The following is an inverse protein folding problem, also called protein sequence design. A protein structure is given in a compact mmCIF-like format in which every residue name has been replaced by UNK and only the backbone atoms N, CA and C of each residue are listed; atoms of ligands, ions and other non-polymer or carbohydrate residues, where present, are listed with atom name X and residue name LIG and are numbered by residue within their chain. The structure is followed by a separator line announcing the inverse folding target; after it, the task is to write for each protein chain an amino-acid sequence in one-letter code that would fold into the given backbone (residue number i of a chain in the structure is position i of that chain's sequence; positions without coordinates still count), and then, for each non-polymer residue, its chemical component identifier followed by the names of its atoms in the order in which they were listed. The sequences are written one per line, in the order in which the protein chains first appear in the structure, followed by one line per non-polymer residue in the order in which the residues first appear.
data_IF_287462431316
#
_entry.id   IF_287462431316
#
_cell.length_a   1.000
_cell.length_b   1.000
_cell.length_c   1.000
_cell.angle_alpha   90.00
_cell.angle_beta   90.00
_cell.angle_gamma   90.00
#
_symmetry.space_group_name_H-M   'P 1'
#
loop_
_entity.id
_entity.type
_entity.pdbx_description
1 polymer ?
#
# COMPACT_ATOMS: atom_id res chain seq x y z
N UNK A 1 -14.23 -4.86 -5.45
CA UNK A 1 -14.03 -5.78 -6.15
C UNK A 1 -14.68 -5.19 -7.63
N UNK A 2 -14.23 -5.41 -8.79
CA UNK A 2 -14.59 -4.67 -10.40
C UNK A 2 -15.20 -6.18 -10.77
N UNK A 3 -16.57 -6.34 -10.86
CA UNK A 3 -17.34 -7.39 -11.53
C UNK A 3 -17.39 -6.79 -13.01
N UNK A 4 -16.80 -7.03 -13.90
CA UNK A 4 -16.48 -6.92 -15.32
C UNK A 4 -17.38 -7.19 -16.24
N UNK A 5 -18.10 -6.34 -17.37
CA UNK A 5 -18.62 -6.87 -18.62
C UNK A 5 -18.10 -6.80 -19.76
N UNK A 6 -16.54 -7.06 -19.23
CA UNK A 6 -15.61 -7.08 -20.59
C UNK A 6 -14.09 -7.97 -20.46
N UNK A 7 -14.78 -9.19 -19.51
CA UNK A 7 -13.75 -9.95 -18.94
C UNK A 7 -12.83 -10.79 -20.24
N UNK A 8 -13.09 -10.97 -21.30
CA UNK A 8 -12.25 -11.53 -22.39
C UNK A 8 -11.00 -10.26 -22.64
N UNK A 9 -11.46 -8.76 -22.67
CA UNK A 9 -10.67 -7.69 -22.63
C UNK A 9 -9.64 -7.69 -21.36
N UNK A 10 -9.97 -7.88 -20.52
CA UNK A 10 -9.16 -8.61 -19.18
C UNK A 10 -7.95 -9.71 -19.14
N UNK A 11 -8.52 -10.21 -19.21
CA UNK A 11 -7.87 -11.57 -19.16
C UNK A 11 -6.67 -11.69 -20.52
N UNK A 12 -6.99 -11.10 -21.47
CA UNK A 12 -6.12 -10.57 -22.89
C UNK A 12 -5.03 -9.45 -22.15
N UNK A 13 -5.20 -8.94 -20.77
CA UNK A 13 -3.79 -7.96 -20.37
C UNK A 13 -3.20 -9.25 -19.66
N UNK A 14 -3.13 -10.32 -19.26
CA UNK A 14 -2.03 -10.97 -18.49
C UNK A 14 -1.22 -11.81 -19.68
N UNK A 15 -1.77 -11.78 -21.25
CA UNK A 15 -0.97 -12.50 -22.17
C UNK A 15 -0.07 -10.83 -22.67
N UNK A 16 0.08 -9.65 -22.50
CA UNK A 16 1.06 -8.80 -22.47
C UNK A 16 2.26 -8.82 -21.70
N UNK A 17 3.43 -8.62 -22.14
CA UNK A 17 4.49 -8.20 -20.95
C UNK A 17 4.06 -7.09 -19.87
N UNK A 18 4.44 -7.25 -18.58
CA UNK A 18 3.87 -6.16 -17.57
C UNK A 18 4.47 -5.10 -18.27
N UNK A 19 5.11 -4.15 -18.62
CA UNK A 19 5.24 -2.93 -19.21
C UNK A 19 4.64 -2.17 -19.76
N UNK A 20 4.29 -3.10 -20.69
CA UNK A 20 2.74 -3.18 -21.69
C UNK A 20 1.38 -2.79 -21.19
N UNK A 21 1.25 -2.77 -20.02
CA UNK A 21 0.01 -3.17 -18.81
C UNK A 21 0.35 -1.77 -18.30
N UNK A 22 1.02 -0.44 -18.57
CA UNK A 22 1.34 0.43 -17.73
C UNK A 22 0.98 1.94 -18.75
N UNK A 23 0.13 2.44 -18.20
CA UNK A 23 -0.50 4.31 -18.64
C UNK A 23 -1.80 3.93 -18.60
N UNK A 24 -2.45 4.90 -19.72
CA UNK A 24 -3.91 4.92 -19.78
C UNK A 24 -4.40 3.72 -19.36
N UNK A 25 -5.55 3.41 -19.26
CA UNK A 25 -6.87 2.48 -19.37
C UNK A 25 -6.87 2.24 -20.52
N UNK A 26 -7.40 1.15 -21.39
CA UNK A 26 -8.02 0.78 -22.42
C UNK A 26 -9.24 1.35 -22.38
N UNK A 27 -9.60 1.96 -23.60
CA UNK A 27 -10.82 2.59 -23.72
C UNK A 27 -12.09 1.54 -23.12
N UNK A 28 -12.30 0.43 -23.32
CA UNK A 28 -13.13 -0.66 -22.86
C UNK A 28 -13.06 -1.12 -21.49
N UNK A 29 -12.05 -0.49 -20.64
CA UNK A 29 -12.05 -0.60 -19.64
C UNK A 29 -12.23 0.49 -18.49
N UNK A 30 -11.89 1.86 -19.12
CA UNK A 30 -11.64 3.06 -18.76
C UNK A 30 -12.88 3.33 -17.77
N UNK A 31 -14.15 2.85 -17.98
CA UNK A 31 -15.25 3.33 -17.42
C UNK A 31 -15.85 2.22 -16.22
N UNK A 32 -15.30 0.88 -16.34
CA UNK A 32 -15.26 0.39 -14.96
C UNK A 32 -14.56 0.65 -13.78
N UNK A 33 -13.27 1.15 -14.19
CA UNK A 33 -12.08 1.53 -13.04
C UNK A 33 -12.79 2.95 -12.53
N UNK A 34 -13.37 4.36 -13.31
CA UNK A 34 -13.73 4.94 -12.84
C UNK A 34 -14.72 4.76 -12.16
N UNK A 35 -16.04 3.82 -12.47
CA UNK A 35 -16.89 3.87 -12.08
C UNK A 35 -17.10 2.74 -10.43
N UNK A 36 -15.88 2.02 -10.37
CA UNK A 36 -15.75 1.33 -9.36
C UNK A 36 -14.79 2.39 -8.45
N UNK A 37 -14.06 2.89 -8.70
CA UNK A 37 -13.52 4.16 -7.82
C UNK A 37 -14.77 5.08 -7.67
N UNK A 38 -15.06 5.61 -7.96
CA UNK A 38 -16.27 6.75 -7.39
C UNK A 38 -17.51 6.44 -6.41
N UNK A 39 -17.90 4.23 -7.09
CA UNK A 39 -18.19 3.85 -6.05
C UNK A 39 -17.86 3.60 -4.37
N UNK A 40 -16.17 3.34 -4.45
CA UNK A 40 -15.71 3.44 -3.42
C UNK A 40 -15.44 4.54 -2.85
N UNK A 41 -15.38 5.53 -3.29
CA UNK A 41 -15.18 7.05 -2.35
C UNK A 41 -16.69 7.28 -2.07
N UNK A 42 -17.78 7.20 -3.20
CA UNK A 42 -19.05 7.09 -1.80
C UNK A 42 -18.93 6.35 -0.84
N UNK A 43 -18.84 5.23 -0.70
CA UNK A 43 -18.42 4.21 0.46
C UNK A 43 -18.07 5.08 1.62
N UNK A 44 -16.73 5.33 1.14
CA UNK A 44 -15.89 5.54 2.23
C UNK A 44 -15.93 7.25 2.57
N UNK A 45 -17.41 8.27 1.77
CA UNK A 45 -17.47 9.04 2.03
C UNK A 45 -16.38 10.35 1.66
N UNK A 46 -15.53 9.89 0.69
CA UNK A 46 -14.56 10.78 -0.28
C UNK A 46 -15.29 11.66 -0.93
N UNK A 47 -14.86 12.92 -0.94
CA UNK A 47 -15.56 13.62 -1.91
C UNK A 47 -14.77 13.79 -3.43
N UNK A 48 -13.52 12.89 -3.69
CA UNK A 48 -13.11 12.83 -4.77
C UNK A 48 -13.65 12.62 -5.97
N UNK A 49 -13.97 12.95 -7.53
CA UNK A 49 -14.03 12.76 -8.41
C UNK A 49 -13.20 12.51 -9.50
N UNK A 50 -12.87 10.80 -9.45
CA UNK A 50 -12.13 10.44 -10.60
C UNK A 50 -12.30 10.37 -11.58
N UNK A 51 -11.36 10.80 -12.71
CA UNK A 51 -11.16 10.69 -13.73
C UNK A 51 -10.26 9.83 -14.47
N UNK A 52 -10.12 9.46 -15.57
CA UNK A 52 -9.09 8.52 -16.53
C UNK A 52 -7.98 9.62 -16.83
N UNK A 53 -6.43 9.20 -16.39
CA UNK A 53 -5.93 10.22 -17.23
C UNK A 53 -4.64 9.79 -18.09
N UNK A 54 -4.26 10.54 -18.74
CA UNK A 54 -3.00 10.43 -19.86
C UNK A 54 -2.00 10.76 -18.76
N UNK A 55 -0.73 9.81 -18.33
CA UNK A 55 0.30 10.56 -17.68
C UNK A 55 1.03 11.50 -18.79
N UNK A 56 1.84 12.66 -18.61
CA UNK A 56 3.07 13.00 -19.36
C UNK A 56 4.33 11.88 -19.57
N UNK A 57 5.00 12.08 -20.34
CA UNK A 57 5.71 10.54 -20.87
C UNK A 57 6.77 10.95 -19.98
N UNK A 58 7.33 11.32 -18.78
CA UNK A 58 8.10 11.58 -18.23
C UNK A 58 7.83 10.84 -17.27
N UNK A 59 6.36 11.19 -16.36
CA UNK A 59 5.81 10.42 -15.20
C UNK A 59 5.95 8.64 -16.12
N UNK A 60 5.51 8.61 -17.47
CA UNK A 60 5.66 7.38 -17.90
C UNK A 60 6.64 6.50 -17.48
N UNK A 61 7.85 7.36 -18.23
CA UNK A 61 9.02 6.72 -18.05
C UNK A 61 9.43 6.52 -16.41
N UNK A 62 9.20 7.19 -15.37
CA UNK A 62 9.55 7.31 -13.97
C UNK A 62 8.46 6.17 -13.29
N UNK A 63 7.88 6.00 -14.12
CA UNK A 63 6.53 4.46 -13.28
C UNK A 63 7.70 3.06 -14.31
N UNK A 64 7.71 2.97 -15.20
CA UNK A 64 8.61 1.92 -15.80
C UNK A 64 10.06 2.08 -15.03
N UNK A 65 10.54 3.11 -14.97
CA UNK A 65 12.03 3.20 -14.44
C UNK A 65 11.69 2.59 -12.64
N UNK A 66 10.69 2.82 -11.97
CA UNK A 66 10.19 2.61 -10.99
C UNK A 66 10.35 0.76 -10.62
N UNK A 67 9.43 0.41 -11.78
CA UNK A 67 9.26 -1.18 -11.50
C UNK A 67 10.45 -1.84 -12.38
N UNK A 68 11.01 -1.45 -13.04
CA UNK A 68 11.83 -2.09 -13.64
C UNK A 68 14.06 -1.94 -12.84
N UNK A 69 13.10 -0.98 -11.48
CA UNK A 69 14.25 -0.96 -10.76
C UNK A 69 13.83 -1.76 -9.66
N UNK A 70 12.78 -3.11 -9.30
CA UNK A 70 12.36 -3.76 -8.22
C UNK A 70 13.47 -5.07 -8.28
N UNK A 71 13.46 -5.52 -7.32
CA UNK A 71 14.54 -6.91 -7.66
C UNK A 71 13.40 -8.02 -8.27
N UNK A 72 14.14 -8.74 -9.26
CA UNK A 72 13.91 -9.95 -10.14
C UNK A 72 12.39 -10.79 -9.53
N UNK A 73 13.12 -11.22 -8.29
CA UNK A 73 12.24 -11.98 -7.00
C UNK A 73 10.70 -11.31 -6.87
N UNK A 74 10.31 -10.03 -6.82
CA UNK A 74 9.35 -9.26 -7.15
C UNK A 74 8.93 -9.19 -8.77
N UNK A 75 9.60 -8.95 -9.53
CA UNK A 75 8.81 -8.51 -10.90
C UNK A 75 8.09 -9.54 -11.63
N UNK A 76 9.20 -10.77 -10.92
CA UNK A 76 8.68 -12.68 -11.66
C UNK A 76 7.22 -12.92 -11.14
N UNK A 77 6.73 -11.86 -9.96
CA UNK A 77 5.10 -12.92 -9.54
C UNK A 77 4.17 -11.73 -9.83
N UNK A 78 4.76 -11.06 -10.95
CA UNK A 78 3.03 -10.31 -11.22
C UNK A 78 2.70 -10.45 -12.67
N UNK A 79 3.61 -11.12 -13.26
CA UNK A 79 2.77 -11.78 -14.53
C UNK A 79 1.51 -12.17 -14.47
N UNK A 80 0.92 -13.32 -13.91
CA UNK A 80 0.22 -13.81 -13.73
C UNK A 80 -1.20 -13.62 -12.66
N UNK A 81 -0.90 -12.31 -12.32
CA UNK A 81 -2.00 -11.75 -11.68
C UNK A 81 -2.18 -10.45 -11.68
N UNK A 82 -1.10 -9.63 -12.11
CA UNK A 82 -1.18 -8.33 -12.69
C UNK A 82 -1.99 -7.94 -13.80
N UNK A 83 -2.97 -6.79 -13.65
CA UNK A 83 -3.63 -6.67 -15.43
C UNK A 83 -3.14 -5.78 -15.69
N UNK A 84 -2.61 -4.85 -14.86
CA UNK A 84 -2.67 -3.20 -15.39
C UNK A 84 -1.96 -2.09 -14.13
N UNK A 85 -1.51 -0.82 -14.36
CA UNK A 85 -1.26 -0.05 -13.57
C UNK A 85 -1.79 1.30 -14.20
N UNK A 86 -2.53 1.82 -14.11
CA UNK A 86 -3.56 3.04 -15.01
C UNK A 86 -4.31 3.70 -13.99
N UNK A 87 -3.10 5.05 -14.99
CA UNK A 87 -3.58 6.64 -14.77
C UNK A 87 -4.98 7.53 -14.27
N UNK A 88 -5.34 7.68 -13.14
CA UNK A 88 -6.19 8.67 -12.83
C UNK A 88 -6.05 10.17 -12.50
N UNK A 89 -6.56 10.84 -12.36
CA UNK A 89 -6.50 12.37 -11.60
C UNK A 89 -7.77 11.92 -10.18
N UNK A 90 -7.38 12.59 -9.35
CA UNK A 90 -8.06 12.80 -7.99
C UNK A 90 -9.28 11.11 -7.65
N UNK A 91 -8.07 10.51 -7.31
CA UNK A 91 -8.64 9.24 -6.69
C UNK A 91 -9.17 9.54 -5.47
N UNK A 92 -8.79 10.24 -4.78
CA UNK A 92 -8.87 10.48 -3.30
C UNK A 92 -7.92 9.86 -2.35
N UNK A 93 -6.51 9.24 -2.66
CA UNK A 93 -5.47 8.21 -2.58
C UNK A 93 -4.64 8.63 -3.20
N UNK A 94 -3.25 8.10 -2.78
CA UNK A 94 -2.27 7.90 -3.96
C UNK A 94 -2.02 6.65 -5.08
N UNK A 95 -3.26 5.57 -4.88
CA UNK A 95 -3.86 4.38 -5.80
C UNK A 95 -4.50 3.46 -4.99
N UNK A 96 -5.11 2.72 -5.65
CA UNK A 96 -6.19 1.72 -5.44
C UNK A 96 -5.87 0.39 -6.29
N UNK A 97 -6.18 -0.79 -5.43
CA UNK A 97 -5.64 -2.12 -5.97
C UNK A 97 -6.83 -2.43 -5.34
N UNK A 98 -7.50 -3.48 -6.18
CA UNK A 98 -8.41 -4.74 -5.99
C UNK A 98 -8.36 -5.52 -7.40
N UNK A 99 -9.47 -6.35 -7.19
CA UNK A 99 -9.36 -7.75 -8.38
C UNK A 99 -10.39 -7.22 -9.06
N UNK A 100 -10.32 -7.99 -9.86
CA UNK A 100 -11.07 -8.07 -11.24
C UNK A 100 -11.76 -9.56 -11.30
N UNK A 101 -12.88 -9.48 -11.38
CA UNK A 101 -13.93 -10.87 -11.35
C UNK A 101 -15.32 -10.89 -12.75
N UNK A 102 -15.05 -12.12 -13.17
CA UNK A 102 -16.17 -11.73 -14.04
C UNK A 102 -17.64 -12.04 -13.37
N UNK A 103 -18.39 -12.23 -13.86
CA UNK A 103 -20.28 -11.91 -13.78
C UNK A 103 -20.42 -13.81 -13.00
N UNK A 104 -19.51 -14.31 -13.03
CA UNK A 104 -19.79 -15.62 -12.55
C UNK A 104 -18.66 -15.75 -11.12
N UNK A 105 -18.37 -14.36 -10.57
CA UNK A 105 -17.25 -14.09 -9.26
C UNK A 105 -16.12 -14.87 -9.91
N UNK A 106 -15.51 -15.25 -10.62
CA UNK A 106 -14.10 -15.97 -10.72
C UNK A 106 -13.33 -14.65 -11.39
N UNK A 107 -11.99 -14.40 -10.46
CA UNK A 107 -10.95 -13.82 -10.36
C UNK A 107 -10.37 -14.39 -11.70
N UNK A 108 -10.02 -12.75 -12.16
CA UNK A 108 -9.26 -12.80 -13.81
C UNK A 108 -7.92 -12.28 -13.05
N UNK A 109 -7.65 -11.52 -12.09
CA UNK A 109 -6.91 -10.90 -11.48
C UNK A 109 -6.86 -9.53 -10.70
N UNK A 110 -5.76 -8.28 -10.67
CA UNK A 110 -5.88 -7.28 -9.47
C UNK A 110 -5.45 -6.19 -10.66
N UNK A 111 -5.93 -5.44 -10.63
CA UNK A 111 -5.49 -4.04 -11.13
C UNK A 111 -5.09 -2.63 -10.11
N UNK A 112 -4.45 -2.08 -10.71
CA UNK A 112 -4.12 -1.05 -9.75
C UNK A 112 -4.40 0.68 -10.55
N UNK A 113 -4.87 1.49 -9.79
CA UNK A 113 -5.34 2.42 -10.18
C UNK A 113 -4.60 3.38 -9.67
N UNK A 114 -3.73 4.56 -10.74
CA UNK A 114 -2.53 5.18 -9.94
C UNK A 114 -3.15 6.74 -10.08
N UNK A 115 -3.08 7.32 -8.87
CA UNK A 115 -3.12 9.08 -9.05
C UNK A 115 -2.09 10.03 -9.59
N UNK A 116 -2.13 10.42 -10.67
CA UNK A 116 -1.20 11.12 -11.57
C UNK A 116 -0.61 12.32 -10.19
N UNK A 117 -1.49 13.10 -9.45
CA UNK A 117 -1.56 13.88 -9.21
C UNK A 117 -1.07 14.20 -7.33
N UNK A 118 -1.04 13.03 -6.84
CA UNK A 118 -0.20 12.84 -6.16
C UNK A 118 1.54 12.75 -6.33
N UNK A 119 1.88 11.95 -7.23
CA UNK A 119 3.11 11.91 -7.44
C UNK A 119 3.95 13.59 -8.19
N UNK A 120 2.95 14.06 -8.84
CA UNK A 120 3.60 15.09 -10.00
C UNK A 120 4.82 16.03 -9.53
N UNK A 121 4.71 16.43 -8.76
CA UNK A 121 5.50 17.24 -8.01
C UNK A 121 6.42 16.91 -6.80
N UNK A 122 5.89 15.53 -6.13
CA UNK A 122 7.33 15.22 -4.97
C UNK A 122 7.76 14.35 -5.13
N UNK A 123 9.08 14.46 -4.52
CA UNK A 123 10.35 13.68 -4.54
C UNK A 123 10.06 12.54 -3.53
N UNK A 124 10.59 11.36 -3.62
CA UNK A 124 10.57 10.36 -1.96
C UNK A 124 10.03 10.69 -0.92
N UNK A 125 11.16 11.45 -0.16
CA UNK A 125 11.07 11.81 1.22
C UNK A 125 9.83 12.95 1.60
N UNK A 126 9.75 13.92 0.49
CA UNK A 126 8.89 14.64 0.65
C UNK A 126 7.05 14.41 0.27
N UNK A 127 6.95 13.05 -0.44
CA UNK A 127 5.65 12.41 -0.79
C UNK A 127 6.17 11.47 0.76
N UNK A 128 6.63 10.52 0.76
CA UNK A 128 6.86 9.80 2.20
C UNK A 128 6.59 10.45 3.31
N UNK A 129 6.77 11.90 3.58
CA UNK A 129 6.48 12.47 4.80
C UNK A 129 4.67 13.17 4.43
N UNK A 130 4.63 13.82 3.41
CA UNK A 130 3.12 14.12 3.07
C UNK A 130 2.33 13.09 3.78
N UNK A 131 2.73 11.44 3.07
CA UNK A 131 1.94 10.65 3.18
C UNK A 131 1.74 10.03 4.73
N UNK A 132 2.99 10.65 5.69
CA UNK A 132 2.88 9.29 7.08
C UNK A 132 2.55 10.76 8.31
N UNK A 133 2.57 11.69 7.44
CA UNK A 133 1.58 13.59 8.17
C UNK A 133 0.45 13.38 8.19
N UNK A 134 -0.46 12.53 6.69
CA UNK A 134 -1.78 12.23 6.64
C UNK A 134 -2.81 12.16 7.58
N UNK A 135 -2.45 11.57 8.38
CA UNK A 135 -3.55 10.95 9.87
C UNK A 135 -3.69 12.22 10.70
N UNK A 136 -2.74 12.81 11.12
CA UNK A 136 -2.71 13.81 11.95
C UNK A 136 -3.14 15.29 11.56
N UNK A 137 -3.86 16.14 12.23
CA UNK A 137 -3.74 18.01 12.13
C UNK A 137 -2.69 18.37 12.49
N UNK A 138 -2.14 19.45 11.30
CA UNK A 138 -1.20 20.49 11.49
C UNK A 138 -0.83 20.77 13.44
N UNK A 139 -0.13 20.62 14.01
CA UNK A 139 0.49 21.55 15.09
C UNK A 139 1.50 22.13 14.40
N UNK A 140 1.87 23.34 15.26
CA UNK A 140 2.55 24.71 15.40
C UNK A 140 4.04 24.32 15.75
N UNK A 141 4.13 23.34 16.93
CA UNK A 141 5.54 22.83 17.24
C UNK A 141 5.91 21.44 16.80
N UNK A 142 5.14 20.54 16.60
CA UNK A 142 5.79 19.23 16.09
C UNK A 142 5.26 18.97 14.46
N UNK A 143 6.60 18.40 14.16
CA UNK A 143 6.24 17.96 12.99
C UNK A 143 6.85 16.62 12.60
N UNK A 144 6.53 15.84 11.36
CA UNK A 144 6.95 15.02 11.00
C UNK A 144 7.92 15.00 9.77
N UNK A 145 9.23 14.34 9.54
CA UNK A 145 9.91 14.30 8.54
C UNK A 145 10.27 12.34 8.57
N UNK A 146 9.89 12.38 7.51
CA UNK A 146 10.24 10.86 6.78
C UNK A 146 11.12 10.56 5.69
N UNK A 147 12.26 9.42 5.99
CA UNK A 147 13.35 9.49 4.99
C UNK A 147 13.20 8.02 4.52
N UNK A 148 12.45 7.84 3.33
CA UNK A 148 12.83 6.64 2.24
C UNK A 148 14.06 6.74 1.51
N UNK A 149 15.00 7.37 1.26
CA UNK A 149 15.78 7.60 0.03
C UNK A 149 17.19 8.68 0.88
N UNK A 150 18.15 8.45 0.07
CA UNK A 150 19.58 8.79 0.08
C UNK A 150 19.31 10.18 -0.90
N UNK A 151 20.06 11.19 -0.56
CA UNK A 151 19.86 12.51 -1.60
C UNK A 151 19.90 12.42 -3.11
N UNK A 152 20.98 11.05 -3.66
CA UNK A 152 20.44 10.61 -4.97
C UNK A 152 19.76 10.37 -4.96
N UNK A 153 18.94 9.83 -4.50
CA UNK A 153 17.89 8.62 -4.72
C UNK A 153 16.80 9.35 -3.87
N UNK A 154 16.36 10.52 -3.66
CA UNK A 154 15.31 11.04 -3.50
C UNK A 154 14.98 11.75 -4.74
N UNK A 155 13.98 10.80 -5.22
CA UNK A 155 13.68 11.05 -6.50
C UNK A 155 12.36 10.64 -6.91
N UNK A 156 11.40 11.24 -7.43
CA UNK A 156 10.04 11.08 -8.43
C UNK A 156 9.46 9.03 -8.63
N UNK A 157 10.82 9.20 -9.31
CA UNK A 157 11.04 7.07 -9.45
C UNK A 157 11.38 6.60 -8.22
N UNK A 158 11.79 7.13 -7.28
CA UNK A 158 11.53 6.51 -5.98
C UNK A 158 10.43 6.44 -4.67
N UNK A 159 9.46 7.65 -5.19
CA UNK A 159 8.45 7.70 -4.55
C UNK A 159 7.47 6.72 -4.52
N UNK A 160 7.40 6.94 -6.13
CA UNK A 160 6.50 5.71 -7.04
C UNK A 160 6.72 4.25 -6.94
N UNK A 161 8.58 4.00 -6.84
CA UNK A 161 8.70 2.41 -6.22
C UNK A 161 8.17 2.45 -5.02
N UNK A 162 8.19 2.98 -4.19
CA UNK A 162 7.88 2.71 -2.81
C UNK A 162 5.98 2.34 -2.98
N UNK A 163 5.17 3.08 -3.32
CA UNK A 163 3.96 2.92 -3.64
C UNK A 163 3.79 2.32 -4.25
N UNK A 164 4.48 1.99 -5.31
CA UNK A 164 3.98 0.50 -6.05
C UNK A 164 4.30 -0.88 -5.66
N UNK A 165 5.48 -0.43 -4.45
CA UNK A 165 5.71 -1.70 -4.32
C UNK A 165 4.45 -2.28 -3.09
N UNK A 166 3.86 -0.97 -2.42
CA UNK A 166 2.68 -1.48 -1.41
C UNK A 166 1.45 -1.66 -2.25
N UNK A 167 1.83 -1.21 -3.20
CA UNK A 167 0.11 -1.34 -4.25
C UNK A 167 1.00 -3.15 -4.92
N UNK A 168 1.77 -3.25 -5.10
CA UNK A 168 1.98 -4.84 -5.37
C UNK A 168 2.08 -5.46 -4.45
N UNK A 169 2.27 -5.21 -2.96
CA UNK A 169 1.67 -6.46 -2.19
C UNK A 169 0.48 -6.71 -1.66
N UNK A 170 -0.37 -5.66 -2.17
CA UNK A 170 -2.17 -5.80 -2.64
C UNK A 170 -2.31 -7.20 -3.50
N UNK A 171 -1.75 -7.01 -4.93
CA UNK A 171 -1.53 -8.03 -5.88
C UNK A 171 -1.55 -9.09 -5.56
N UNK A 172 -0.32 -9.16 -5.08
CA UNK A 172 0.22 -10.46 -4.60
C UNK A 172 -0.47 -10.93 -3.28
N UNK A 173 -0.99 -10.86 -2.32
CA UNK A 173 -1.89 -11.06 -1.64
C UNK A 173 -3.42 -11.54 -1.71
N UNK A 174 -3.78 -10.94 -2.73
CA UNK A 174 -4.96 -12.30 -3.68
C UNK A 174 -4.64 -13.44 -3.45
N UNK A 175 -5.59 -14.12 -2.82
CA UNK A 175 -6.20 -15.02 -3.22
C UNK A 175 -5.16 -16.23 -2.77
N UNK A 176 -4.00 -15.95 -2.06
CA UNK A 176 -3.09 -16.47 -1.67
C UNK A 176 -2.96 -17.67 -0.41
N UNK A 177 -4.02 -17.30 0.57
CA UNK A 177 -4.48 -17.71 1.83
C UNK A 177 -3.71 -16.88 2.97
N UNK A 178 -2.54 -15.46 2.50
CA UNK A 178 -2.04 -15.14 3.56
C UNK A 178 -3.01 -14.01 4.56
N UNK A 179 -4.30 -14.08 4.11
CA UNK A 179 -4.81 -13.43 4.56
C UNK A 179 -6.37 -13.45 4.00
N UNK A 180 -7.66 -13.50 4.60
CA UNK A 180 -9.03 -13.57 4.50
C UNK A 180 -9.22 -12.94 3.16
N UNK A 181 -9.76 -13.62 1.82
CA UNK A 181 -10.47 -12.46 1.06
C UNK A 181 -10.82 -11.40 0.97
N UNK A 182 -10.92 -9.92 1.06
CA UNK A 182 -11.28 -9.29 1.48
C UNK A 182 -12.76 -9.18 0.88
N UNK A 183 -12.91 -9.27 -0.94
CA UNK A 183 -14.41 -9.71 -1.61
C UNK A 183 -15.00 -10.36 -1.33
N UNK A 184 -14.65 -11.61 -0.17
CA UNK A 184 -16.11 -12.62 0.08
C UNK A 184 -16.35 -11.97 1.35
N UNK A 185 -15.56 -11.07 2.54
CA UNK A 185 -16.01 -10.99 3.98
C UNK A 185 -17.64 -10.23 3.89
N UNK A 186 -18.17 -10.29 5.22
CA UNK A 186 -17.32 -11.72 5.48
C UNK A 186 -17.64 -13.12 5.73
N UNK A 187 -18.21 -13.20 4.49
CA UNK A 187 -18.29 -15.07 4.41
C UNK A 187 -16.78 -15.45 4.12
N UNK A 188 -16.82 -16.96 4.42
CA UNK A 188 -15.67 -17.62 3.92
C UNK A 188 -14.85 -17.40 4.75
N UNK A 189 -15.09 -16.88 5.70
CA UNK A 189 -13.60 -16.09 6.34
C UNK A 189 -13.42 -17.67 7.30
N UNK A 190 -11.83 -18.08 7.48
CA UNK A 190 -11.81 -19.12 7.67
C UNK A 190 -10.79 -18.79 9.66
N UNK A 191 -10.40 -19.86 10.50
CA UNK A 191 -9.83 -19.17 11.35
C UNK A 191 -8.63 -18.70 11.06
N UNK A 192 -7.97 -17.56 12.30
CA UNK A 192 -6.99 -16.85 11.89
C UNK A 192 -5.78 -17.76 11.76
N UNK A 193 -5.65 -18.91 12.11
CA UNK A 193 -4.33 -19.43 12.00
C UNK A 193 -4.60 -20.18 10.90
N UNK A 194 -5.45 -20.28 9.90
CA UNK A 194 -5.50 -21.05 8.65
C UNK A 194 -4.79 -20.32 7.88
N UNK A 195 -4.96 -18.91 7.84
CA UNK A 195 -3.62 -17.84 7.10
C UNK A 195 -2.49 -18.00 7.73
N UNK A 196 -1.35 -17.77 6.25
CA UNK A 196 0.35 -17.55 7.02
C UNK A 196 0.58 -16.56 7.47
N UNK A 197 -0.04 -15.19 7.12
CA UNK A 197 0.06 -13.93 7.57
C UNK A 197 -0.28 -12.81 8.57
N UNK A 198 -1.56 -13.36 8.53
CA UNK A 198 -2.82 -12.77 9.27
C UNK A 198 -2.43 -13.35 10.83
N UNK A 199 -1.86 -14.17 11.65
CA UNK A 199 -1.62 -14.61 13.20
C UNK A 199 -0.23 -13.78 13.08
N UNK A 200 0.72 -12.72 12.33
CA UNK A 200 1.44 -12.47 12.67
C UNK A 200 1.89 -11.40 13.75
N UNK A 201 0.12 -10.55 13.54
CA UNK A 201 -0.05 -9.20 14.50
C UNK A 201 -1.64 -9.69 14.71
N UNK A 202 -2.19 -10.11 13.80
CA UNK A 202 -4.16 -9.83 13.67
C UNK A 202 -4.76 -11.31 14.08
N UNK A 203 -5.78 -10.95 14.52
CA UNK A 203 -7.14 -12.33 15.42
C UNK A 203 -8.10 -12.25 14.33
N UNK A 204 -8.69 -13.55 14.64
CA UNK A 204 -10.44 -12.95 13.88
C UNK A 204 -11.22 -13.07 15.42
N UNK A 205 -12.16 -12.01 15.49
CA UNK A 205 -13.29 -12.23 16.73
C UNK A 205 -14.47 -13.19 15.76
N UNK A 206 -15.15 -13.18 16.97
CA UNK A 206 -16.36 -13.94 17.02
C UNK A 206 -17.16 -13.22 16.07
N UNK A 207 -17.33 -12.02 15.92
CA UNK A 207 -17.97 -11.10 14.97
C UNK A 207 -17.22 -11.07 13.64
N UNK A 208 -16.84 -11.70 13.30
CA UNK A 208 -15.55 -11.56 11.81
C UNK A 208 -15.07 -10.57 11.60
N UNK A 209 -14.32 -9.45 13.43
CA UNK A 209 -13.81 -8.68 13.08
C UNK A 209 -12.36 -9.07 13.15
N UNK A 210 -11.31 -8.49 11.94
CA UNK A 210 -9.98 -8.57 12.42
C UNK A 210 -9.34 -7.02 12.85
N UNK A 211 -8.90 -7.83 14.27
CA UNK A 211 -8.63 -6.57 15.26
C UNK A 211 -6.96 -6.74 15.52
N UNK A 212 -6.11 -5.87 15.71
CA UNK A 212 -4.48 -6.80 16.07
C UNK A 212 -4.56 -7.41 17.42
N UNK A 213 -3.50 -8.53 17.47
CA UNK A 213 -3.32 -9.39 18.52
C UNK A 213 -2.95 -8.41 19.92
N UNK A 214 -3.38 -9.34 21.19
CA UNK A 214 -2.71 -8.89 22.17
C UNK A 214 -1.23 -8.29 22.04
N UNK A 215 -1.12 -7.61 22.64
CA UNK A 215 0.62 -6.53 22.53
C UNK A 215 0.87 -5.57 21.15
N UNK A 216 -0.26 -5.81 20.08
CA UNK A 216 -0.13 -5.14 18.88
C UNK A 216 -1.07 -4.23 18.74
N UNK A 217 -1.83 -3.86 19.95
CA UNK A 217 -2.81 -2.32 19.73
C UNK A 217 -2.21 -1.37 20.45
N UNK A 218 -2.29 0.07 20.30
CA UNK A 218 -1.79 0.89 20.89
C UNK A 218 -2.83 2.21 21.19
N UNK A 219 -3.11 3.38 21.62
CA UNK A 219 -3.48 3.93 22.02
C UNK A 219 -3.52 4.86 20.41
N UNK A 220 -4.63 5.36 20.10
CA UNK A 220 -4.43 6.07 18.98
C UNK A 220 -4.48 5.24 17.79
N UNK A 221 -4.16 3.85 17.52
CA UNK A 221 -4.22 3.08 16.14
C UNK A 221 -5.31 3.39 15.51
N UNK A 222 -7.14 3.22 16.38
CA UNK A 222 -8.47 2.92 15.74
C UNK A 222 -8.56 4.40 15.13
N UNK A 223 -7.43 5.67 15.44
CA UNK A 223 -7.83 7.28 14.86
C UNK A 223 -6.89 7.29 13.61
N UNK A 224 -6.31 6.28 13.44
CA UNK A 224 -5.20 6.37 12.43
C UNK A 224 -5.90 6.64 10.87
N UNK A 225 -6.24 7.53 9.85
CA UNK A 225 -6.44 7.64 8.92
C UNK A 225 -5.72 8.56 7.77
N UNK A 226 -5.38 7.10 6.92
CA UNK A 226 -4.63 7.83 5.87
C UNK A 226 -5.58 8.56 4.82
N UNK A 227 -4.86 9.32 3.92
CA UNK A 227 -5.53 10.08 3.07
C UNK A 227 -7.34 10.40 2.72
N UNK A 228 -7.85 10.35 3.99
CA UNK A 228 -9.05 10.85 4.90
C UNK A 228 -8.99 12.15 5.38
N UNK A 229 -9.96 12.30 6.18
CA UNK A 229 -9.59 13.11 7.46
C UNK A 229 -9.20 12.88 8.79
N UNK A 230 -8.24 13.94 8.70
CA UNK A 230 -6.98 13.79 9.69
C UNK A 230 -8.15 13.74 11.74
N UNK A 231 -7.32 12.41 12.22
CA UNK A 231 -8.17 12.47 13.37
C UNK A 231 -7.19 12.81 14.56
N UNK A 232 -6.09 12.00 14.51
CA UNK A 232 -5.09 12.57 15.23
C UNK A 232 -4.58 14.21 15.67
N UNK A 233 -4.20 14.40 16.80
CA UNK A 233 -3.84 16.08 17.13
C UNK A 233 -2.39 15.93 16.60
N UNK A 234 -1.73 16.73 15.97
CA UNK A 234 -0.70 16.81 15.70
C UNK A 234 0.44 16.33 16.70
N UNK A 235 0.22 16.73 18.36
CA UNK A 235 0.96 16.48 19.47
C UNK A 235 0.99 15.16 19.63
N UNK A 236 -0.17 14.46 19.38
CA UNK A 236 -0.06 13.18 19.13
C UNK A 236 0.92 12.01 18.33
N UNK A 237 1.85 12.91 17.44
CA UNK A 237 2.77 12.47 16.72
C UNK A 237 3.77 11.43 17.46
N UNK A 238 4.19 12.01 18.71
CA UNK A 238 5.13 11.32 19.54
C UNK A 238 4.99 10.38 20.43
N UNK A 239 3.71 9.85 21.12
CA UNK A 239 3.51 9.02 21.67
C UNK A 239 2.48 7.93 20.63
N UNK A 240 1.86 8.37 19.47
CA UNK A 240 2.22 7.30 18.78
C UNK A 240 3.03 6.86 17.75
N UNK A 241 3.85 7.27 17.44
CA UNK A 241 5.43 6.64 16.84
C UNK A 241 6.07 6.01 17.84
N UNK A 242 5.75 6.41 19.22
CA UNK A 242 6.63 5.47 20.48
C UNK A 242 5.57 4.61 20.59
N UNK A 243 4.33 4.30 20.34
CA UNK A 243 3.72 3.03 20.46
C UNK A 243 3.98 2.23 19.35
N UNK A 244 3.78 2.74 18.09
CA UNK A 244 4.25 2.17 17.25
C UNK A 244 5.49 1.14 17.34
N UNK A 245 6.57 1.49 17.65
CA UNK A 245 8.17 0.95 17.97
C UNK A 245 7.64 -0.62 19.30
N UNK A 246 6.40 -0.32 19.71
CA UNK A 246 6.35 -1.57 20.85
C UNK A 246 5.66 -2.49 20.09
N UNK A 247 4.77 -2.65 18.69
CA UNK A 247 4.24 -3.41 17.91
C UNK A 247 5.36 -4.11 17.14
N UNK A 248 4.51 -4.63 16.56
CA UNK A 248 4.92 -5.71 15.12
C UNK A 248 5.19 -4.77 13.75
N UNK A 249 3.83 -4.15 13.44
CA UNK A 249 4.10 -3.32 12.51
C UNK A 249 5.32 -2.38 12.13
N UNK A 250 5.86 -2.60 10.92
CA UNK A 250 7.20 -1.86 9.75
C UNK A 250 6.57 -0.22 9.77
N UNK A 251 5.45 0.04 9.82
CA UNK A 251 5.09 1.88 9.50
C UNK A 251 3.63 1.98 10.70
N UNK A 252 3.78 3.49 10.76
CA UNK A 252 1.69 3.67 11.21
C UNK A 252 1.21 3.06 10.33
N UNK A 253 1.65 3.42 8.79
CA UNK A 253 -0.05 2.45 7.56
C UNK A 253 -0.12 1.35 7.79
N UNK A 254 1.07 0.48 8.60
CA UNK A 254 0.63 -0.81 8.41
C UNK A 254 -0.37 -1.68 9.52
N UNK A 255 -0.60 -0.67 10.50
CA UNK A 255 -1.25 -0.75 12.24
C UNK A 255 -2.88 -0.48 11.73
N UNK A 256 -3.45 0.22 10.18
CA UNK A 256 -4.63 0.24 9.86
C UNK A 256 -5.13 -1.03 9.75
N UNK A 257 -4.78 -2.01 9.06
CA UNK A 257 -5.73 -3.02 9.21
C UNK A 257 -4.52 -4.02 8.54
N UNK A 258 -5.44 -5.58 8.62
CA UNK A 258 -4.22 -6.64 8.14
C UNK A 258 -3.90 -6.39 6.47
N UNK A 259 -4.32 -6.36 5.89
CA UNK A 259 -4.15 -6.14 4.34
C UNK A 259 -3.35 -4.65 4.13
N UNK A 260 -3.23 -3.72 4.28
CA UNK A 260 -2.05 -2.49 4.96
C UNK A 260 -0.93 -3.25 5.28
N UNK A 261 -0.82 -3.79 6.58
CA UNK A 261 0.28 -4.19 6.98
C UNK A 261 0.89 -5.28 6.34
N UNK A 262 -0.16 -6.15 5.37
CA UNK A 262 0.80 -7.32 4.48
C UNK A 262 1.91 -6.56 3.49
N UNK A 263 0.71 -4.85 3.04
CA UNK A 263 1.30 -4.59 1.89
C UNK A 263 2.29 -3.46 2.35
N UNK A 264 2.25 -3.16 3.15
CA UNK A 264 3.50 -2.25 4.04
C UNK A 264 4.68 -3.35 4.41
N UNK A 265 4.37 -4.42 5.04
CA UNK A 265 5.37 -5.35 5.38
C UNK A 265 6.46 -5.75 4.04
N UNK A 266 5.67 -5.69 3.10
CA UNK A 266 6.01 -6.29 1.75
C UNK A 266 7.20 -5.19 1.20
N UNK A 267 6.20 -3.96 1.06
CA UNK A 267 6.82 -2.89 0.69
C UNK A 267 8.59 -2.76 1.18
N UNK A 268 8.25 -2.02 2.72
CA UNK A 268 9.41 -2.30 3.30
C UNK A 268 10.30 -2.94 3.04
N UNK A 269 10.22 -4.22 3.35
CA UNK A 269 11.07 -5.23 3.33
C UNK A 269 11.81 -5.33 1.88
N UNK A 270 11.35 -5.09 0.98
CA UNK A 270 11.82 -4.54 -0.64
C UNK A 270 12.74 -3.99 -0.52
N UNK A 271 12.12 -2.50 -0.13
CA UNK A 271 13.44 -1.17 0.06
C UNK A 271 14.17 -1.40 1.22
N UNK A 272 13.75 -2.13 2.21
CA UNK A 272 14.92 -1.58 3.11
C UNK A 272 15.96 -2.88 3.07
N UNK A 273 15.56 -3.88 2.79
CA UNK A 273 16.80 -4.96 2.82
C UNK A 273 17.00 -5.47 1.52
N UNK A 274 16.06 -5.95 0.53
CA UNK A 274 16.70 -6.21 -0.70
C UNK A 274 17.08 -4.67 -1.82
N UNK A 275 16.14 -3.73 -1.33
CA UNK A 275 17.44 -2.57 -2.22
C UNK A 275 18.15 -2.16 -1.48
N UNK A 276 18.09 -2.07 -0.11
CA UNK A 276 18.92 -1.06 0.95
C UNK A 276 18.99 0.01 0.85
N UNK A 277 17.43 -0.08 1.09
CA UNK A 277 16.99 1.89 1.40
C UNK A 277 16.91 2.16 2.66
N UNK A 278 16.57 3.61 3.24
CA UNK A 278 16.35 3.93 4.37
C UNK A 278 15.32 3.86 4.67
N UNK A 279 14.53 3.33 5.79
CA UNK A 279 12.87 3.88 6.07
C UNK A 279 13.25 4.43 7.88
N UNK A 280 12.76 5.67 7.72
CA UNK A 280 13.13 6.34 9.14
C UNK A 280 12.21 7.12 9.04
N UNK A 281 11.23 7.49 10.22
CA UNK A 281 10.55 8.51 10.97
C UNK A 281 10.94 9.60 11.90
N UNK A 282 10.70 10.52 12.23
CA UNK A 282 11.53 11.58 13.23
C UNK A 282 9.91 12.69 13.53
N UNK A 283 10.25 12.59 14.69
CA UNK A 283 9.22 13.68 14.82
C UNK A 283 10.35 14.92 15.92
N UNK A 284 9.80 15.87 15.49
CA UNK A 284 10.89 16.99 15.88
C UNK A 284 9.70 17.81 16.71
N UNK A 285 9.94 18.49 17.61
CA UNK A 285 9.39 19.43 18.63
C UNK A 285 10.22 20.77 18.73
N UNK A 286 9.93 22.11 17.81
CA UNK A 286 10.12 23.25 17.64
C UNK A 286 11.55 23.04 17.23
N UNK A 287 11.82 22.23 15.93
CA UNK A 287 12.83 22.04 15.09
C UNK A 287 14.53 21.52 16.15
N UNK A 288 13.61 20.50 17.26
CA UNK A 288 14.71 19.27 17.73
C UNK A 288 14.01 17.95 17.53
N UNK A 289 14.71 17.15 17.32
CA UNK A 289 14.51 15.58 17.29
C UNK A 289 14.10 15.20 18.39
N UNK A 290 12.63 14.83 18.69
CA UNK A 290 12.28 14.30 20.11
C UNK A 290 12.54 13.01 19.50
N UNK A 291 11.95 12.07 19.13
CA UNK A 291 11.96 11.07 18.39
C UNK A 291 12.73 10.34 16.93
N UNK A 292 13.32 9.12 16.51
CA UNK A 292 13.59 8.73 15.63
C UNK A 292 12.93 7.09 15.70
N UNK A 293 12.36 6.79 14.74
CA UNK A 293 12.36 5.43 14.69
C UNK A 293 13.41 4.39 14.51
N UNK A 294 13.54 3.03 14.79
CA UNK A 294 14.33 2.10 14.46
C UNK A 294 14.22 1.02 13.23
N UNK A 295 15.41 0.91 12.76
CA UNK A 295 15.41 -0.06 11.60
C UNK A 295 14.79 -1.40 12.13
N UNK A 296 13.18 -1.36 11.58
CA UNK A 296 12.03 -2.49 11.99
C UNK A 296 12.89 -3.69 11.32
N UNK A 297 13.67 -3.94 10.52
CA UNK A 297 14.04 -5.28 9.88
C UNK A 297 15.01 -5.94 10.69
N UNK A 298 15.62 -4.90 11.23
CA UNK A 298 17.14 -5.26 11.80
C UNK A 298 16.36 -5.44 13.80
N UNK A 299 15.38 -4.97 14.07
CA UNK A 299 14.88 -5.20 14.87
C UNK A 299 13.80 -6.43 15.39
N UNK A 300 14.03 -6.96 17.15
CA UNK A 300 13.59 -8.32 17.12
C UNK A 300 12.48 -8.31 16.91
N UNK A 301 11.41 -7.14 16.78
CA UNK A 301 9.69 -7.63 16.52
C UNK A 301 9.42 -7.35 15.42
N UNK A 302 10.94 -7.61 14.50
CA UNK A 302 10.30 -7.66 13.14
C UNK A 302 10.39 -9.42 12.96
N UNK A 303 11.14 -10.40 14.03
CA UNK A 303 11.62 -11.95 13.06
C UNK A 303 10.51 -12.36 12.68
N UNK A 304 9.16 -12.76 13.19
CA UNK A 304 7.98 -13.03 12.40
C UNK A 304 7.83 -12.80 10.73
N UNK A 305 7.68 -11.70 10.36
CA UNK A 305 7.25 -11.13 9.26
C UNK A 305 8.82 -11.00 8.81
N UNK A 306 9.66 -10.85 8.89
CA UNK A 306 11.14 -11.11 8.57
C UNK A 306 11.39 -12.84 7.87
N UNK A 307 11.35 -13.80 8.26
CA UNK A 307 10.43 -14.99 8.18
C UNK A 307 10.20 -15.50 7.08
N UNK A 308 8.93 -14.55 7.51
CA UNK A 308 7.69 -14.98 6.14
C UNK A 308 8.52 -13.95 4.66
N UNK A 309 8.80 -12.96 4.85
CA UNK A 309 9.52 -12.10 3.53
C UNK A 309 10.68 -13.24 2.54
N UNK A 310 11.60 -13.94 4.20
CA UNK A 310 12.70 -14.63 3.44
C UNK A 310 11.85 -15.71 2.75
N UNK A 311 10.62 -16.35 3.17
CA UNK A 311 10.46 -17.76 2.52
C UNK A 311 9.52 -16.84 0.79
N UNK A 312 9.08 -15.75 1.50
CA UNK A 312 7.83 -15.36 0.40
C UNK A 312 8.63 -15.08 -1.02
N UNK A 313 10.24 -14.68 -0.61
CA UNK A 313 11.17 -13.90 -1.83
C UNK A 313 11.84 -14.90 -2.20
N UNK A 314 12.25 -15.59 -1.53
CA UNK A 314 13.41 -16.83 -1.80
C UNK A 314 13.66 -17.06 -3.40
N UNK A 315 14.61 -17.24 -3.99
CA UNK A 315 14.92 -17.87 -5.16
C UNK A 315 14.23 -18.80 -5.45
N UNK A 316 13.35 -19.40 -6.54
CA UNK A 316 12.79 -20.50 -6.66
C UNK A 316 13.25 -21.69 -7.37
#
# INVERSE_FOLDING_TARGET
MIVTQHPRTWRARLDAPVPDRIGAAPPELIDELVAYVAMVNALTGNPAVTVAAAAPRDLLDDVRAAIGGMPDAVTGMLPGVLLGVYFAHALGSSAITDIVTDEQGDTIGTVVALDIDALLTRRANAWATWKESSPFLPSPSTTLEVRIADAPDDTRVGAIQFLLLHEFGHVLTAGTGFLPDWWRMPDGVRAAGDYSFLPLAWDIHADNRILPRHGEDFAGRDRVRYYGEAQLDGDELLPVYASLQQSSFPTLYASTNAYDDFAESFATYVHCVLLRRPWQARVLRDGAVQHVTDDFWSSPRSAPKRAFMERLLAPA
#
